data_IF_417369474128
#
_entry.id   IF_417369474128
#
_cell.length_a   1.000
_cell.length_b   1.000
_cell.length_c   1.000
_cell.angle_alpha   90.00
_cell.angle_beta   90.00
_cell.angle_gamma   90.00
#
_symmetry.space_group_name_H-M   'P 1'
#
loop_
_entity.id
_entity.type
_entity.pdbx_description
1 polymer ?
#
# COMPACT_ATOMS: atom_id res chain seq x y z
N UNK A 1 12.16 -31.47 0.05
CA UNK A 1 11.97 -30.53 0.28
C UNK A 1 13.07 -29.34 0.21
N UNK A 2 13.23 -28.25 -0.42
CA UNK A 2 14.18 -27.60 -0.31
C UNK A 2 13.65 -26.01 0.15
N UNK A 3 13.83 -25.82 1.40
CA UNK A 3 13.65 -24.76 2.26
C UNK A 3 14.39 -23.87 2.16
N UNK A 4 15.80 -24.01 1.37
CA UNK A 4 16.82 -22.81 0.82
C UNK A 4 16.41 -21.94 -0.08
N UNK A 5 15.67 -22.85 -1.46
CA UNK A 5 14.97 -22.49 -2.14
C UNK A 5 13.80 -21.00 -1.63
N UNK A 6 13.07 -21.73 -0.91
CA UNK A 6 11.71 -21.26 -0.15
C UNK A 6 12.13 -19.60 0.54
N UNK A 7 13.23 -19.91 1.15
CA UNK A 7 13.78 -18.57 1.54
C UNK A 7 14.31 -17.42 0.49
N UNK A 8 14.57 -17.88 -0.48
CA UNK A 8 15.41 -16.94 -1.49
C UNK A 8 14.20 -16.93 -2.52
N UNK A 9 13.08 -17.40 -2.65
CA UNK A 9 12.18 -17.44 -4.03
C UNK A 9 11.66 -15.63 -4.11
N UNK A 10 12.26 -15.66 -5.28
CA UNK A 10 11.53 -13.97 -5.48
C UNK A 10 10.62 -13.50 -5.69
N UNK A 11 9.78 -14.52 -6.05
CA UNK A 11 7.93 -14.40 -6.49
C UNK A 11 7.32 -15.20 -5.70
N UNK A 12 6.21 -14.92 -5.65
CA UNK A 12 5.21 -15.41 -4.87
C UNK A 12 5.06 -17.14 -5.95
N UNK A 13 5.39 -17.04 -7.13
CA UNK A 13 5.02 -18.50 -8.04
C UNK A 13 6.67 -18.99 -7.31
N UNK A 14 7.44 -18.72 -7.64
CA UNK A 14 8.42 -19.09 -7.35
C UNK A 14 8.53 -20.22 -6.16
N UNK A 15 8.17 -19.17 -4.61
CA UNK A 15 7.62 -19.71 -3.65
C UNK A 15 6.59 -21.02 -3.65
N UNK A 16 5.92 -20.94 -4.79
CA UNK A 16 4.79 -21.97 -4.52
C UNK A 16 5.35 -23.26 -5.53
N UNK A 17 6.50 -22.99 -6.12
CA UNK A 17 7.59 -24.09 -6.97
C UNK A 17 8.34 -24.98 -5.84
N UNK A 18 8.73 -24.54 -4.76
CA UNK A 18 9.31 -25.09 -3.86
C UNK A 18 8.50 -26.13 -2.77
N UNK A 19 7.56 -26.11 -2.56
CA UNK A 19 6.32 -26.70 -2.24
C UNK A 19 5.89 -28.28 -2.82
N UNK A 20 6.36 -29.43 -1.94
CA UNK A 20 6.52 -30.46 -2.92
C UNK A 20 4.85 -31.09 -3.78
N UNK A 21 4.65 -31.59 -4.86
CA UNK A 21 3.67 -31.14 -6.06
C UNK A 21 2.50 -31.74 -5.30
N UNK A 22 2.61 -32.76 -4.97
CA UNK A 22 1.30 -33.44 -3.93
C UNK A 22 0.72 -32.23 -3.69
N UNK A 23 1.02 -30.90 -2.39
CA UNK A 23 0.37 -30.36 -1.67
C UNK A 23 0.66 -28.96 -2.22
N UNK A 24 1.14 -28.59 -3.44
CA UNK A 24 1.22 -27.32 -4.00
C UNK A 24 -0.39 -26.96 -4.76
N UNK A 25 -0.87 -27.44 -5.04
CA UNK A 25 -2.37 -27.08 -5.03
C UNK A 25 -3.05 -26.36 -4.29
N UNK A 26 -3.10 -27.15 -2.57
CA UNK A 26 -3.93 -26.44 -1.71
C UNK A 26 -2.92 -25.43 -0.90
N UNK A 27 -1.79 -25.69 -0.84
CA UNK A 27 -0.89 -24.83 -0.07
C UNK A 27 -0.14 -23.72 -0.71
N UNK A 28 -0.54 -23.72 -2.19
CA UNK A 28 -0.34 -22.77 -3.03
C UNK A 28 -1.25 -21.60 -2.75
N UNK A 29 -2.75 -22.65 -3.07
CA UNK A 29 -3.91 -21.52 -2.88
C UNK A 29 -3.84 -20.69 -1.52
N UNK A 30 -3.53 -21.51 -0.45
CA UNK A 30 -3.51 -20.60 1.11
C UNK A 30 -2.29 -19.56 0.58
N UNK A 31 -1.16 -19.67 0.36
CA UNK A 31 -0.03 -18.40 0.52
C UNK A 31 -0.65 -17.31 -0.71
N UNK A 32 -0.92 -17.80 -1.43
CA UNK A 32 -1.90 -16.70 -2.77
C UNK A 32 -3.02 -15.91 -1.78
N UNK A 33 -3.88 -16.44 -1.06
CA UNK A 33 -4.83 -15.73 -0.29
C UNK A 33 -4.08 -14.88 0.67
N UNK A 34 -3.37 -15.68 1.80
CA UNK A 34 -2.31 -14.77 2.41
C UNK A 34 -1.76 -13.66 1.88
N UNK A 35 -0.99 -13.95 0.70
CA UNK A 35 -0.20 -12.57 0.02
C UNK A 35 -1.17 -11.66 -0.08
N UNK A 36 -2.51 -11.96 -0.58
CA UNK A 36 -3.51 -10.87 -1.05
C UNK A 36 -3.85 -10.28 0.20
N UNK A 37 -4.28 -11.31 1.55
CA UNK A 37 -4.19 -10.45 2.57
C UNK A 37 -3.37 -9.45 2.76
N UNK A 38 -2.27 -9.73 3.56
CA UNK A 38 -0.85 -8.86 3.59
C UNK A 38 -0.77 -7.53 2.70
N UNK A 39 -0.60 -8.00 1.82
CA UNK A 39 -0.81 -6.96 0.75
C UNK A 39 -1.56 -5.43 1.13
N UNK A 40 -3.60 -6.06 1.23
CA UNK A 40 -4.34 -4.93 1.43
C UNK A 40 -4.03 -4.38 2.55
N UNK A 41 -3.54 -5.23 3.54
CA UNK A 41 -3.10 -5.03 5.12
C UNK A 41 -1.86 -3.83 5.48
N UNK A 42 -1.03 -3.74 4.31
CA UNK A 42 0.25 -2.85 3.87
C UNK A 42 -0.06 -2.01 3.07
N UNK A 43 -1.25 -1.72 2.40
CA UNK A 43 -2.35 -1.21 1.91
C UNK A 43 -3.13 0.13 2.76
N UNK A 44 -3.95 -0.66 3.44
CA UNK A 44 -4.19 0.24 4.48
C UNK A 44 -3.84 1.25 5.15
N UNK A 45 -2.64 0.17 5.86
CA UNK A 45 -2.37 1.38 6.86
C UNK A 45 -1.02 2.41 6.09
N UNK A 46 -0.75 2.47 5.05
CA UNK A 46 -0.36 3.47 4.15
C UNK A 46 -1.63 4.97 4.29
N UNK A 47 -2.52 4.27 3.41
CA UNK A 47 -3.95 4.73 3.20
C UNK A 47 -4.69 5.55 4.55
N UNK A 48 -4.33 5.08 5.80
CA UNK A 48 -4.39 5.66 7.34
C UNK A 48 -3.66 6.70 7.37
N UNK A 49 -1.87 6.46 7.42
CA UNK A 49 -0.70 7.18 7.86
C UNK A 49 -1.30 8.34 6.64
N UNK A 50 -1.58 8.17 5.56
CA UNK A 50 -1.72 9.38 4.51
C UNK A 50 -2.70 10.29 5.04
N UNK A 51 -4.01 9.77 5.53
CA UNK A 51 -4.96 10.58 5.96
C UNK A 51 -4.54 11.18 7.20
N UNK A 52 -4.19 10.39 8.02
CA UNK A 52 -3.71 11.03 9.61
C UNK A 52 -2.81 12.32 9.35
N UNK A 53 -1.90 11.97 8.47
CA UNK A 53 -0.90 13.74 7.52
C UNK A 53 -1.69 14.83 7.38
N UNK A 54 -2.96 13.96 6.45
CA UNK A 54 -3.77 14.82 6.24
C UNK A 54 -4.47 15.78 7.38
N UNK A 55 -5.00 15.14 7.77
CA UNK A 55 -5.91 15.53 9.43
C UNK A 55 -5.01 16.86 10.00
N UNK A 56 -3.35 16.19 10.52
CA UNK A 56 -2.70 16.62 11.21
C UNK A 56 -2.18 18.55 10.39
N UNK A 57 -2.37 18.56 9.32
CA UNK A 57 -2.37 19.40 8.36
C UNK A 57 -2.63 20.38 7.86
N UNK A 58 -4.28 19.67 8.40
CA UNK A 58 -5.43 20.84 7.73
C UNK A 58 -5.63 20.76 6.76
N UNK A 59 -4.96 20.06 5.88
CA UNK A 59 -5.46 19.68 3.98
C UNK A 59 -6.12 18.33 4.07
N UNK A 60 -6.62 18.39 2.65
CA UNK A 60 -7.54 17.21 2.29
C UNK A 60 -6.75 16.06 1.20
N UNK A 61 -6.88 14.86 1.13
CA UNK A 61 -6.74 14.35 -0.25
C UNK A 61 -7.29 14.57 -1.37
N UNK A 62 -6.85 14.19 -2.52
CA UNK A 62 -7.89 14.71 -3.74
C UNK A 62 -8.77 14.39 -3.65
N UNK A 63 -9.03 12.91 -3.55
CA UNK A 63 -10.26 11.92 -3.45
C UNK A 63 -11.50 12.53 -2.48
N UNK A 64 -11.63 13.31 -1.55
CA UNK A 64 -12.24 13.81 -0.46
C UNK A 64 -12.10 15.38 -1.22
N UNK A 65 -11.03 16.26 -1.84
CA UNK A 65 -11.58 17.72 -2.45
C UNK A 65 -12.72 17.55 -3.87
N UNK A 66 -12.15 16.29 -4.72
CA UNK A 66 -12.78 16.04 -5.61
C UNK A 66 -14.90 15.40 -5.65
N UNK A 67 -14.85 15.07 -4.67
CA UNK A 67 -16.41 14.55 -3.96
C UNK A 67 -17.01 16.06 -3.52
N UNK A 68 -16.33 16.40 -2.82
CA UNK A 68 -16.78 18.10 -2.24
C UNK A 68 -16.83 19.23 -2.44
N UNK A 69 -16.92 19.98 -4.13
CA UNK A 69 -16.02 20.85 -4.64
C UNK A 69 -16.96 21.99 -4.02
N UNK A 70 -16.76 23.35 -4.50
CA UNK A 70 -17.25 24.59 -4.10
C UNK A 70 -18.09 24.71 -5.45
N UNK A 71 -18.84 25.05 -4.68
CA UNK A 71 -19.95 25.43 -6.13
C UNK A 71 -19.98 26.84 -6.57
N UNK A 72 -19.37 26.95 -7.98
CA UNK A 72 -19.28 28.01 -8.12
C UNK A 72 -20.57 28.68 -8.74
N UNK A 73 -21.31 30.12 -7.90
CA UNK A 73 -22.01 30.62 -8.38
C UNK A 73 -21.92 32.09 -9.09
N UNK A 74 -23.06 32.50 -10.39
CA UNK A 74 -23.07 33.65 -10.86
C UNK A 74 -23.74 34.40 -10.04
N UNK A 75 -23.08 35.68 -9.75
CA UNK A 75 -24.18 36.64 -9.46
C UNK A 75 -24.14 38.20 -9.90
N UNK A 76 -24.73 38.77 -10.11
CA UNK A 76 -24.81 40.39 -10.65
C UNK A 76 -23.75 40.99 -9.69
N UNK A 77 -23.28 42.00 -10.88
CA UNK A 77 -21.91 42.53 -10.21
C UNK A 77 -22.55 43.50 -9.03
N UNK A 78 -23.64 43.74 -8.91
CA UNK A 78 -24.21 44.64 -7.96
C UNK A 78 -24.04 43.96 -6.88
N UNK A 79 -24.80 42.65 -6.68
CA UNK A 79 -25.02 41.61 -5.30
C UNK A 79 -23.11 41.55 -5.26
N UNK A 80 -22.20 41.25 -5.70
CA UNK A 80 -20.71 40.98 -5.46
C UNK A 80 -19.98 41.86 -4.39
N UNK A 81 -20.35 43.21 -4.39
CA UNK A 81 -19.88 44.36 -3.37
C UNK A 81 -20.96 44.51 -2.09
N UNK A 82 -21.67 43.56 -2.34
CA UNK A 82 -22.68 43.57 -0.76
C UNK A 82 -22.30 42.97 0.36
N UNK A 83 -22.24 43.17 1.57
CA UNK A 83 -21.74 42.34 2.49
C UNK A 83 -22.75 41.22 2.97
N UNK A 84 -23.96 41.19 2.32
CA UNK A 84 -24.48 39.76 2.42
C UNK A 84 -24.05 38.91 1.35
N UNK A 85 -23.45 39.39 0.06
CA UNK A 85 -22.42 38.40 0.01
C UNK A 85 -21.32 37.89 0.10
N UNK A 86 -20.60 38.85 0.61
CA UNK A 86 -19.47 38.15 1.18
C UNK A 86 -19.30 37.46 2.61
N UNK A 87 -20.64 37.77 3.33
CA UNK A 87 -21.23 36.97 4.31
C UNK A 87 -21.48 35.64 3.92
N UNK A 88 -22.45 35.43 3.26
CA UNK A 88 -23.19 34.25 2.61
C UNK A 88 -21.48 33.32 1.76
N UNK A 89 -21.11 33.92 1.14
CA UNK A 89 -19.79 33.34 0.91
C UNK A 89 -18.74 33.12 1.40
N UNK A 90 -18.42 33.59 2.48
CA UNK A 90 -17.54 33.01 3.94
C UNK A 90 -18.42 31.78 4.36
N UNK A 91 -19.64 31.83 4.51
CA UNK A 91 -20.62 30.72 5.05
C UNK A 91 -20.32 29.81 4.23
N UNK A 92 -20.49 29.52 2.84
CA UNK A 92 -21.09 28.41 2.08
C UNK A 92 -19.21 27.67 2.14
N UNK A 93 -17.80 28.59 2.27
CA UNK A 93 -16.44 28.27 2.30
C UNK A 93 -16.70 27.25 3.27
N UNK A 94 -16.95 28.11 4.73
CA UNK A 94 -16.61 27.25 5.77
C UNK A 94 -17.95 25.99 6.58
N UNK A 95 -18.93 25.91 5.79
CA UNK A 95 -19.98 24.82 5.71
C UNK A 95 -18.75 23.42 4.74
N UNK A 96 -18.79 23.99 3.49
CA UNK A 96 -17.50 22.80 2.66
C UNK A 96 -16.36 22.00 3.30
N UNK A 97 -15.81 23.19 4.19
CA UNK A 97 -14.64 22.91 5.02
C UNK A 97 -14.75 22.01 6.19
N UNK A 98 -16.20 22.20 7.12
CA UNK A 98 -16.86 21.71 7.72
C UNK A 98 -16.94 20.26 7.49
N UNK A 99 -17.97 20.01 6.53
CA UNK A 99 -17.97 18.95 5.66
C UNK A 99 -16.95 17.95 4.92
N UNK A 100 -15.78 18.54 4.77
CA UNK A 100 -14.41 17.91 3.98
C UNK A 100 -13.93 16.85 5.73
N UNK A 101 -13.86 18.01 6.43
CA UNK A 101 -12.91 17.70 7.72
C UNK A 101 -14.35 16.44 8.44
N UNK A 102 -15.57 16.66 8.50
CA UNK A 102 -16.18 15.23 8.51
C UNK A 102 -15.61 14.09 7.74
N UNK A 103 -15.73 14.35 6.88
CA UNK A 103 -15.21 13.32 5.73
C UNK A 103 -13.87 12.04 6.16
N UNK A 104 -13.32 13.01 6.14
CA UNK A 104 -11.96 12.72 6.61
C UNK A 104 -11.60 12.24 8.01
N UNK A 105 -12.59 12.70 8.93
CA UNK A 105 -12.69 11.84 10.15
C UNK A 105 -13.41 10.55 9.82
N UNK A 106 -14.38 10.42 9.44
CA UNK A 106 -14.92 9.24 9.22
C UNK A 106 -14.30 8.17 8.39
N UNK A 107 -13.54 8.84 7.38
CA UNK A 107 -12.45 7.88 6.26
C UNK A 107 -11.42 7.34 7.81
N UNK A 108 -10.71 7.87 8.08
CA UNK A 108 -9.69 7.70 9.12
C UNK A 108 -10.43 6.21 10.23
N UNK A 109 -11.60 6.84 11.26
CA UNK A 109 -12.27 5.96 11.71
C UNK A 109 -12.62 4.67 10.82
N UNK A 110 -12.75 4.46 9.45
CA UNK A 110 -13.64 3.39 8.71
C UNK A 110 -12.23 2.45 8.57
N UNK A 111 -10.55 3.07 7.86
CA UNK A 111 -9.76 2.75 7.48
C UNK A 111 -9.24 2.07 8.98
N UNK A 112 -9.81 2.76 9.99
CA UNK A 112 -9.00 1.34 11.67
C UNK A 112 -8.92 0.60 12.01
N UNK A 113 -10.96 0.44 11.58
CA UNK A 113 -11.35 -0.43 11.48
C UNK A 113 -11.05 -1.66 10.36
N UNK A 114 -10.88 -1.36 9.02
CA UNK A 114 -10.48 -1.97 8.12
C UNK A 114 -9.24 -2.43 8.12
N UNK A 115 -8.22 -1.45 9.30
CA UNK A 115 -7.02 -2.49 9.36
C UNK A 115 -7.16 -2.89 10.79
N UNK A 116 -7.97 -3.21 11.50
CA UNK A 116 -8.16 -4.14 12.93
C UNK A 116 -8.39 -5.53 11.97
N UNK A 117 -9.58 -5.35 11.63
CA UNK A 117 -9.87 -6.73 10.61
C UNK A 117 -8.79 -7.43 9.83
N UNK A 118 -8.60 -6.94 8.80
CA UNK A 118 -6.94 -7.19 7.92
C UNK A 118 -5.87 -7.71 9.26
N UNK A 119 -5.84 -7.26 10.16
CA UNK A 119 -4.83 -7.75 11.19
C UNK A 119 -5.26 -8.61 11.75
N UNK A 120 -6.48 -9.04 12.06
CA UNK A 120 -6.92 -10.12 12.64
C UNK A 120 -6.36 -11.67 11.64
N UNK A 121 -6.64 -11.27 10.04
CA UNK A 121 -6.29 -11.99 9.47
C UNK A 121 -5.12 -12.41 8.62
N UNK A 122 -4.35 -11.50 9.26
CA UNK A 122 -2.98 -11.10 8.61
C UNK A 122 -2.19 -12.31 9.72
N UNK A 123 -2.77 -12.31 11.14
CA UNK A 123 -1.81 -13.14 11.90
C UNK A 123 -2.09 -14.62 11.14
N UNK A 124 -1.21 -15.69 11.49
CA UNK A 124 -0.82 -16.88 10.86
C UNK A 124 0.06 -17.59 11.60
N UNK A 125 -0.43 -18.29 12.76
CA UNK A 125 0.17 -18.99 13.49
C UNK A 125 0.99 -20.57 13.29
N UNK A 126 0.67 -20.85 11.53
CA UNK A 126 0.57 -22.13 10.90
C UNK A 126 -0.25 -23.33 11.06
N UNK A 127 -1.40 -22.73 12.12
CA UNK A 127 -2.61 -23.95 11.77
C UNK A 127 -3.10 -23.97 11.10
N UNK A 128 -3.35 -23.53 10.36
CA UNK A 128 -4.00 -23.61 9.07
C UNK A 128 -3.33 -24.55 7.81
N UNK A 129 -1.83 -23.52 8.16
CA UNK A 129 -1.15 -24.87 7.46
C UNK A 129 -1.06 -26.06 7.12
N UNK A 130 -0.84 -25.85 9.06
CA UNK A 130 -0.91 -27.87 9.41
C UNK A 130 -1.83 -28.50 8.56
N UNK A 131 -2.90 -28.00 8.86
CA UNK A 131 -4.33 -28.64 8.76
C UNK A 131 -4.79 -29.18 7.32
N UNK A 132 -3.89 -28.28 6.44
CA UNK A 132 -4.23 -28.09 5.33
C UNK A 132 -2.84 -29.53 4.69
N UNK A 133 -1.82 -29.39 4.94
CA UNK A 133 -1.00 -30.43 4.94
C UNK A 133 -1.27 -31.36 5.33
N UNK A 134 -1.84 -31.73 6.79
CA UNK A 134 -2.35 -33.36 7.60
C UNK A 134 -3.50 -33.83 6.04
N UNK A 135 -4.35 -32.48 5.40
CA UNK A 135 -5.45 -33.24 4.95
C UNK A 135 -5.12 -33.61 3.68
N UNK A 136 -4.23 -33.13 3.17
CA UNK A 136 -3.38 -33.84 1.59
C UNK A 136 -2.84 -34.81 2.26
N UNK A 137 -1.84 -34.95 3.11
CA UNK A 137 -1.54 -36.50 3.23
C UNK A 137 -2.49 -37.47 3.40
N UNK A 138 -3.46 -36.90 4.28
CA UNK A 138 -4.55 -38.01 4.52
C UNK A 138 -5.29 -38.55 3.45
N UNK A 139 -5.63 -37.72 1.97
CA UNK A 139 -6.11 -37.88 1.54
C UNK A 139 -4.98 -38.74 0.27
N UNK A 140 -3.73 -38.50 0.33
CA UNK A 140 -3.29 -39.72 -0.17
C UNK A 140 -2.70 -40.98 0.57
N UNK A 141 -2.67 -40.96 1.80
CA UNK A 141 -2.64 -42.02 2.53
C UNK A 141 -4.10 -43.15 2.08
N UNK A 142 -4.91 -42.39 2.15
CA UNK A 142 -6.34 -43.16 1.24
C UNK A 142 -6.28 -43.86 -0.16
N UNK A 143 -5.45 -42.80 -0.92
CA UNK A 143 -5.37 -43.12 -2.15
C UNK A 143 -4.70 -44.23 -2.44
N UNK A 144 -3.50 -44.55 -1.35
CA UNK A 144 -2.27 -45.53 -1.70
C UNK A 144 -2.32 -46.67 -0.34
N UNK A 145 -3.35 -46.76 0.47
CA UNK A 145 -3.15 -47.40 1.36
C UNK A 145 -2.80 -47.99 2.60
N UNK A 146 -2.23 -46.24 2.87
CA UNK A 146 -1.05 -45.71 4.13
C UNK A 146 -2.40 -46.07 5.54
N UNK A 147 -1.56 -46.10 6.45
CA UNK A 147 -2.39 -46.48 7.70
C UNK A 147 -2.11 -44.63 7.93
N UNK A 148 -3.49 -44.14 8.58
CA UNK A 148 -3.08 -43.19 9.34
C UNK A 148 -3.26 -43.16 10.98
N UNK A 149 -1.75 -43.09 11.48
CA UNK A 149 -1.64 -43.00 13.10
C UNK A 149 -1.75 -41.55 13.69
N UNK A 150 -2.60 -41.30 14.54
CA UNK A 150 -2.61 -40.45 16.04
C UNK A 150 -1.73 -41.04 16.79
N UNK A 151 -0.75 -39.45 17.36
CA UNK A 151 -0.23 -40.51 18.32
C UNK A 151 -0.59 -39.58 19.85
N UNK A 152 0.29 -39.64 21.27
CA UNK A 152 -0.48 -39.55 21.96
C UNK A 152 -0.40 -37.88 22.44
N UNK A 153 0.08 -37.10 21.48
CA UNK A 153 0.38 -36.20 21.32
C UNK A 153 -0.33 -35.17 20.32
N UNK A 154 -0.97 -35.69 19.47
CA UNK A 154 -2.26 -35.90 18.48
C UNK A 154 -0.99 -34.86 17.20
N UNK A 155 -0.14 -35.55 17.57
CA UNK A 155 0.77 -35.23 15.97
C UNK A 155 0.15 -36.85 15.11
N UNK A 156 0.29 -36.47 14.08
CA UNK A 156 -0.17 -37.66 12.42
C UNK A 156 1.18 -37.94 11.87
N UNK A 157 0.81 -39.06 11.78
CA UNK A 157 2.21 -40.26 11.32
C UNK A 157 1.32 -40.67 10.22
N UNK A 158 2.00 -41.01 9.52
CA UNK A 158 1.50 -41.82 8.35
C UNK A 158 2.17 -43.57 8.23
N UNK A 159 1.43 -44.40 8.36
CA UNK A 159 2.24 -45.81 8.63
C UNK A 159 1.92 -46.33 6.56
N UNK A 160 3.43 -47.09 6.56
CA UNK A 160 3.63 -47.61 5.37
C UNK A 160 3.33 -46.48 4.45
N UNK A 161 3.90 -44.97 4.52
CA UNK A 161 4.47 -44.05 3.93
C UNK A 161 5.60 -44.33 3.33
N UNK A 162 5.99 -44.10 1.93
CA UNK A 162 7.67 -44.04 1.70
C UNK A 162 8.30 -42.64 2.12
N UNK A 163 9.59 -43.04 2.20
CA UNK A 163 10.33 -42.15 3.32
C UNK A 163 10.58 -40.92 2.49
N UNK A 164 10.52 -40.56 1.04
CA UNK A 164 10.86 -39.54 0.26
C UNK A 164 9.29 -38.55 0.89
N UNK A 165 8.33 -39.06 0.95
CA UNK A 165 6.54 -38.63 0.77
C UNK A 165 6.73 -38.07 2.55
N UNK A 166 6.71 -39.08 3.33
CA UNK A 166 7.16 -38.56 4.89
C UNK A 166 8.12 -37.71 5.15
N UNK A 167 9.24 -37.56 4.76
CA UNK A 167 10.20 -36.22 4.35
C UNK A 167 9.15 -35.13 4.27
N UNK A 168 8.67 -35.18 3.09
CA UNK A 168 8.29 -34.06 2.16
C UNK A 168 6.92 -33.78 3.36
N UNK A 169 5.80 -34.64 3.90
CA UNK A 169 4.92 -34.25 4.64
C UNK A 169 5.70 -33.66 6.08
N UNK A 170 6.90 -33.97 6.64
CA UNK A 170 7.60 -33.55 7.63
C UNK A 170 7.95 -32.04 7.65
N UNK A 171 8.94 -31.64 6.55
CA UNK A 171 9.26 -30.48 6.02
C UNK A 171 8.39 -29.47 5.76
N UNK A 172 6.82 -29.88 5.20
CA UNK A 172 6.34 -29.04 4.86
C UNK A 172 5.59 -28.45 6.31
N UNK A 173 5.39 -29.51 7.24
CA UNK A 173 5.10 -29.26 8.76
C UNK A 173 6.06 -28.64 9.97
N UNK A 174 7.16 -28.33 9.32
CA UNK A 174 8.06 -28.16 10.16
C UNK A 174 8.57 -26.36 9.65
N UNK A 175 8.45 -26.43 8.17
CA UNK A 175 9.41 -25.29 7.36
C UNK A 175 7.97 -23.91 7.38
N UNK A 176 6.93 -23.97 8.29
CA UNK A 176 6.11 -22.92 8.09
C UNK A 176 6.64 -21.68 8.09
N UNK A 177 7.33 -21.30 9.29
CA UNK A 177 8.08 -19.80 9.04
C UNK A 177 8.52 -19.38 8.20
N UNK A 178 9.40 -20.32 7.73
CA UNK A 178 10.26 -20.21 6.40
C UNK A 178 9.05 -19.46 4.86
N UNK A 179 8.46 -20.34 5.01
CA UNK A 179 7.29 -19.65 3.90
C UNK A 179 6.47 -18.13 4.39
N UNK A 180 6.28 -18.05 5.88
CA UNK A 180 5.03 -16.83 6.68
C UNK A 180 6.62 -15.96 6.21
N UNK A 181 8.06 -15.53 6.87
CA UNK A 181 8.72 -14.77 6.48
C UNK A 181 9.16 -14.36 5.06
N UNK A 182 9.11 -15.59 4.42
CA UNK A 182 9.17 -15.26 2.81
C UNK A 182 8.28 -14.26 2.32
N UNK A 183 7.21 -14.80 2.46
CA UNK A 183 5.86 -14.22 2.05
C UNK A 183 5.60 -12.56 2.70
N UNK A 184 6.08 -12.22 3.63
CA UNK A 184 6.77 -11.05 4.67
C UNK A 184 7.02 -10.21 3.49
N UNK A 185 8.70 -10.52 3.20
CA UNK A 185 9.59 -10.15 2.66
C UNK A 185 9.17 -9.51 0.89
N UNK A 186 8.20 -10.93 0.37
CA UNK A 186 7.19 -10.24 -1.00
C UNK A 186 6.49 -9.41 -0.95
N UNK A 187 5.74 -9.14 0.90
CA UNK A 187 4.84 -8.01 0.24
C UNK A 187 5.43 -6.84 0.32
N UNK A 188 6.80 -6.70 0.95
CA UNK A 188 7.57 -5.44 0.81
C UNK A 188 8.50 -5.51 0.14
N UNK A 189 9.16 -6.32 -0.45
CA UNK A 189 10.22 -5.84 -1.78
C UNK A 189 9.39 -5.49 -3.02
N UNK A 190 8.28 -5.64 -3.61
CA UNK A 190 7.55 -5.25 -4.53
C UNK A 190 7.24 -3.75 -4.88
N UNK A 191 7.68 -2.85 -3.64
CA UNK A 191 8.00 -1.28 -3.26
C UNK A 191 8.99 -0.66 -3.68
N UNK A 192 10.00 -1.32 -3.92
CA UNK A 192 11.28 -0.09 -4.69
C UNK A 192 10.30 0.10 -5.39
N UNK A 193 10.18 1.71 -5.69
CA UNK A 193 9.71 1.90 -7.60
C UNK A 193 11.09 1.44 -8.26
N UNK A 194 11.04 1.11 -9.35
CA UNK A 194 12.57 1.07 -10.30
C UNK A 194 12.82 2.47 -10.31
N UNK A 195 13.76 2.81 -9.83
CA UNK A 195 14.53 4.26 -9.89
C UNK A 195 13.90 4.84 -11.40
N UNK A 196 13.50 5.84 -12.21
CA UNK A 196 13.53 5.96 -12.92
C UNK A 196 14.77 6.60 -13.46
N UNK A 197 15.27 5.41 -14.19
CA UNK A 197 17.09 5.96 -14.74
C UNK A 197 16.16 7.35 -15.74
N UNK A 198 16.81 8.65 -15.29
CA UNK A 198 17.39 10.04 -15.85
C UNK A 198 17.97 9.67 -16.83
N UNK A 199 17.58 9.35 -17.95
CA UNK A 199 18.36 9.51 -19.41
C UNK A 199 18.26 10.82 -19.45
N UNK A 200 19.15 11.53 -19.00
CA UNK A 200 19.86 12.51 -19.68
C UNK A 200 20.52 12.23 -20.55
N UNK A 201 19.57 12.63 -21.92
CA UNK A 201 20.48 12.69 -23.12
C UNK A 201 21.32 13.75 -23.44
N UNK A 202 22.53 14.02 -23.30
CA UNK A 202 23.04 15.19 -23.85
C UNK A 202 22.48 16.02 -25.49
N UNK A 203 21.94 17.11 -25.44
CA UNK A 203 21.54 17.57 -26.57
C UNK A 203 22.82 18.04 -27.00
N UNK A 204 22.96 17.65 -28.35
CA UNK A 204 24.04 18.21 -29.24
C UNK A 204 23.50 19.27 -29.59
N UNK A 205 24.26 20.22 -29.14
CA UNK A 205 24.43 21.79 -30.26
C UNK A 205 25.16 21.15 -31.74
N UNK A 206 24.67 22.29 -32.85
CA UNK A 206 25.44 22.65 -33.66
C UNK A 206 25.42 24.36 -33.82
N UNK A 207 26.35 24.36 -33.62
CA UNK A 207 26.98 25.88 -34.08
C UNK A 207 26.93 26.28 -35.67
N UNK A 208 26.26 27.39 -36.38
CA UNK A 208 26.05 28.01 -37.61
C UNK A 208 25.11 29.37 -37.15
N UNK A 209 25.90 30.59 -37.37
CA UNK A 209 26.54 31.62 -38.15
C UNK A 209 24.54 32.32 -38.86
N UNK A 210 24.59 33.55 -38.74
CA UNK A 210 25.01 34.30 -39.34
C UNK A 210 24.00 35.42 -38.68
N UNK A 211 24.58 36.75 -38.52
CA UNK A 211 24.29 38.41 -38.93
C UNK A 211 23.28 38.84 -38.19
N UNK A 212 23.24 40.04 -37.51
CA UNK A 212 22.42 41.24 -36.88
C UNK A 212 22.16 41.72 -38.04
N UNK A 213 21.61 43.29 -38.12
CA UNK A 213 21.39 44.09 -37.03
C UNK A 213 20.11 45.10 -36.94
N UNK A 214 20.35 45.72 -35.84
CA UNK A 214 18.97 46.77 -36.06
C UNK A 214 18.17 46.97 -35.23
N UNK A 215 17.77 47.97 -34.01
CA UNK A 215 17.86 48.62 -33.29
C UNK A 215 17.05 48.71 -31.89
N UNK A 216 17.58 49.94 -31.33
CA UNK A 216 16.67 50.38 -30.20
C UNK A 216 15.28 49.93 -29.13
N UNK A 217 14.92 49.89 -27.94
CA UNK A 217 15.02 51.19 -27.17
C UNK A 217 15.39 50.53 -25.27
N UNK A 218 16.32 51.15 -24.87
CA UNK A 218 16.29 52.43 -23.77
C UNK A 218 14.31 52.08 -22.92
N UNK A 219 14.27 52.23 -21.77
CA UNK A 219 14.68 53.22 -20.66
C UNK A 219 14.20 52.20 -19.32
N UNK A 220 14.89 51.95 -18.11
CA UNK A 220 15.47 53.54 -17.29
C UNK A 220 13.79 53.01 -16.06
N UNK A 221 14.32 53.14 -14.64
CA UNK A 221 13.73 53.24 -13.48
C UNK A 221 13.74 52.21 -12.63
N UNK A 222 14.70 52.12 -11.25
CA UNK A 222 15.16 53.14 -10.53
C UNK A 222 14.25 53.96 -9.70
N UNK A 223 14.54 53.50 -8.34
CA UNK A 223 13.72 54.04 -6.99
C UNK A 223 12.61 53.67 -6.38
N UNK A 224 12.09 53.97 -5.46
CA UNK A 224 13.01 53.58 -4.30
C UNK A 224 12.32 53.59 -2.94
N UNK A 225 13.10 53.44 -1.59
CA UNK A 225 12.78 53.52 -0.34
C UNK A 225 11.61 54.32 -0.04
N UNK A 226 10.92 53.47 0.83
CA UNK A 226 10.35 54.47 2.60
C UNK A 226 10.19 53.74 3.40
N UNK A 227 11.09 54.59 4.73
CA UNK A 227 11.32 53.72 6.10
C UNK A 227 9.73 54.34 6.78
N UNK A 228 9.41 54.08 7.53
CA UNK A 228 8.38 54.53 8.56
C UNK A 228 8.12 53.67 10.25
N UNK A 229 9.28 53.60 10.91
CA UNK A 229 9.03 54.16 12.47
C UNK A 229 7.51 53.35 12.91
N UNK A 230 8.04 52.71 14.11
CA UNK A 230 6.90 52.37 15.21
C UNK A 230 6.85 53.65 15.86
N UNK A 231 5.53 53.56 17.15
CA UNK A 231 6.14 53.59 18.53
C UNK A 231 5.68 52.54 19.33
N UNK A 232 6.09 52.67 20.50
CA UNK A 232 5.68 51.77 21.51
C UNK A 232 4.96 52.86 22.34
N UNK A 233 3.91 52.46 22.96
CA UNK A 233 3.52 52.72 23.94
C UNK A 233 3.13 51.45 25.45
N UNK A 234 3.90 51.61 26.52
CA UNK A 234 3.19 51.81 27.75
C UNK A 234 2.59 51.12 28.32
#
# INVERSE_FOLDING_TARGET
MDVTAAAVATSLSDLIETIPHPYRPALGAYLGRKYRIMRKYAAARRDLSSYQRHLNRGTFPVSIRAAIKVPIFRFTEEFLVTSEHASASARINFEILTARKYILKRVILQKTAELAFLSTLARDDGTDWKCIAVRVASGLAQAYGWLVVHDDHGCVHFDGMPVVADRDFVGICDNYNVYATRLAYLVQARRRPASQSSSYGPKENPTKGTEAPHEAEKEINRSGTSSQKRPRQN
#
